data_IF_407729377098
#
_entry.id   IF_407729377098
#
_cell.length_a   1.000
_cell.length_b   1.000
_cell.length_c   1.000
_cell.angle_alpha   90.00
_cell.angle_beta   90.00
_cell.angle_gamma   90.00
#
_symmetry.space_group_name_H-M   'P 1'
#
loop_
_entity.id
_entity.type
_entity.pdbx_description
1 polymer ?
#
# COMPACT_ATOMS: atom_id res chain seq x y z
N UNK A 1 11.44 -10.01 -13.81
CA UNK A 1 10.32 -9.47 -14.24
C UNK A 1 9.61 -8.92 -12.29
N UNK A 2 9.21 -7.77 -12.41
CA UNK A 2 8.77 -6.93 -11.29
C UNK A 2 7.42 -7.81 -10.55
N UNK A 3 7.59 -7.46 -9.24
CA UNK A 3 6.14 -7.76 -8.53
C UNK A 3 5.89 -6.56 -8.96
N UNK A 4 4.10 -6.79 -8.87
CA UNK A 4 3.67 -5.59 -8.69
C UNK A 4 2.91 -5.38 -7.23
N UNK A 5 3.23 -4.57 -6.51
CA UNK A 5 2.96 -4.09 -5.25
C UNK A 5 1.79 -2.65 -5.43
N UNK A 6 1.27 -3.12 -4.39
CA UNK A 6 -0.05 -2.04 -3.95
C UNK A 6 -0.08 -1.11 -3.00
N UNK A 7 0.03 -0.34 -2.70
CA UNK A 7 0.44 0.29 -1.63
C UNK A 7 -0.82 1.28 -0.99
N UNK A 8 -1.51 0.87 -0.02
CA UNK A 8 -2.94 1.62 0.34
C UNK A 8 -2.70 2.53 1.56
N UNK A 9 -2.50 3.97 1.78
CA UNK A 9 -2.56 4.65 2.38
C UNK A 9 -3.04 5.65 2.21
N UNK A 10 -3.90 6.85 3.18
CA UNK A 10 -4.64 7.99 3.09
C UNK A 10 -3.53 9.21 2.86
N UNK A 11 -2.11 8.80 3.38
CA UNK A 11 -1.54 9.79 3.43
C UNK A 11 -0.83 9.78 2.26
N UNK A 12 -0.71 10.57 0.79
CA UNK A 12 -0.35 10.99 -0.26
C UNK A 12 1.32 11.25 -0.31
N UNK A 13 1.64 12.16 0.87
CA UNK A 13 3.15 11.72 1.09
C UNK A 13 3.83 10.45 1.29
N UNK A 14 3.29 9.55 1.93
CA UNK A 14 3.71 8.50 2.83
C UNK A 14 3.64 7.51 1.71
N UNK A 15 2.18 7.30 0.86
CA UNK A 15 2.13 6.66 -0.25
C UNK A 15 3.07 7.02 -1.25
N UNK A 16 3.59 7.95 -1.30
CA UNK A 16 4.76 8.35 -2.37
C UNK A 16 6.26 7.95 -2.24
N UNK A 17 6.52 8.29 -0.71
CA UNK A 17 7.73 7.86 -0.22
C UNK A 17 7.81 6.04 -0.27
N UNK A 18 6.97 5.53 0.00
CA UNK A 18 7.08 3.90 0.30
C UNK A 18 7.11 3.40 -1.38
N UNK A 19 6.32 3.93 -2.59
CA UNK A 19 6.77 4.09 -3.73
C UNK A 19 7.75 3.65 -4.20
N UNK A 20 8.10 5.44 -3.79
CA UNK A 20 9.75 5.54 -4.59
C UNK A 20 10.71 4.68 -4.10
N UNK A 21 10.55 4.62 -2.77
CA UNK A 21 11.73 3.13 -1.95
C UNK A 21 11.31 1.96 -2.66
N UNK A 22 10.19 1.49 -2.82
CA UNK A 22 10.38 -0.08 -3.42
C UNK A 22 10.25 0.04 -5.32
N UNK A 23 9.82 1.34 -6.07
CA UNK A 23 10.13 1.48 -6.98
C UNK A 23 11.93 1.24 -7.50
N UNK A 24 12.30 1.98 -6.82
CA UNK A 24 14.15 2.02 -6.73
C UNK A 24 14.27 0.46 -6.39
N UNK A 25 14.06 -0.52 -5.92
CA UNK A 25 14.60 -1.59 -5.82
C UNK A 25 13.90 -2.85 -6.98
N UNK A 26 13.48 -2.03 -7.63
CA UNK A 26 12.68 -2.76 -8.75
C UNK A 26 11.65 -2.82 -8.69
N UNK A 27 10.45 -3.10 -7.70
CA UNK A 27 9.10 -3.46 -8.08
C UNK A 27 8.82 -2.43 -8.56
N UNK A 28 6.84 -2.68 -9.16
CA UNK A 28 6.01 -2.29 -9.79
C UNK A 28 5.24 -2.09 -8.44
N UNK A 29 4.93 -0.63 -8.63
CA UNK A 29 3.98 0.00 -7.35
C UNK A 29 2.80 0.81 -8.21
N UNK A 30 1.94 0.53 -7.00
CA UNK A 30 0.62 1.22 -7.60
C UNK A 30 -0.01 1.63 -6.00
N UNK A 31 -0.69 2.68 -6.44
CA UNK A 31 -1.04 3.24 -4.44
C UNK A 31 -2.49 3.48 -5.00
N UNK A 32 -2.97 3.53 -3.53
CA UNK A 32 -4.40 3.73 -3.71
C UNK A 32 -5.06 4.41 -2.16
N UNK A 33 -5.45 5.64 -2.34
CA UNK A 33 -6.20 6.45 -1.21
C UNK A 33 -7.01 5.67 -0.18
N UNK A 34 -7.75 4.90 -0.50
CA UNK A 34 -8.44 4.53 0.86
C UNK A 34 -9.06 2.90 -0.10
N UNK A 35 -9.65 2.07 0.41
CA UNK A 35 -10.00 1.04 0.05
C UNK A 35 -11.15 0.79 -0.77
N UNK A 36 -12.11 1.87 -1.17
CA UNK A 36 -12.51 1.85 -2.71
C UNK A 36 -11.38 1.86 -3.50
N UNK A 37 -10.33 2.43 -3.50
CA UNK A 37 -9.52 2.79 -4.96
C UNK A 37 -8.64 1.73 -4.65
N UNK A 38 -8.39 0.93 -3.77
CA UNK A 38 -7.91 -0.19 -3.28
C UNK A 38 -8.27 -1.58 -4.27
N UNK A 39 -9.78 -1.35 -3.63
CA UNK A 39 -10.53 -2.87 -4.21
C UNK A 39 -10.62 -2.48 -6.12
N UNK A 40 -10.96 -1.27 -6.39
CA UNK A 40 -10.64 -1.11 -7.84
C UNK A 40 -9.57 -1.57 -8.91
N UNK A 41 -8.65 -0.83 -8.10
CA UNK A 41 -7.31 -1.68 -8.49
C UNK A 41 -6.74 -3.09 -8.43
N UNK A 42 -7.35 -3.62 -7.46
CA UNK A 42 -7.12 -5.20 -7.66
C UNK A 42 -7.64 -6.00 -8.16
N UNK A 43 -9.01 -5.39 -8.60
CA UNK A 43 -9.98 -5.91 -9.74
C UNK A 43 -9.65 -5.62 -11.16
N UNK A 44 -9.22 -4.56 -10.96
CA UNK A 44 -8.06 -4.24 -12.36
C UNK A 44 -7.08 -5.14 -13.04
N UNK A 45 -6.31 -5.54 -11.76
CA UNK A 45 -5.36 -6.05 -12.19
C UNK A 45 -4.75 -6.47 -10.44
N UNK A 46 -4.63 -7.71 -10.31
CA UNK A 46 -4.39 -8.35 -8.89
C UNK A 46 -3.12 -8.28 -8.98
N UNK A 47 -2.98 -7.48 -7.72
CA UNK A 47 -1.15 -7.14 -7.04
C UNK A 47 -0.79 -8.26 -6.77
N UNK A 48 0.53 -8.40 -6.91
CA UNK A 48 1.38 -9.70 -6.05
C UNK A 48 1.25 -9.43 -4.47
N UNK A 49 1.37 -7.99 -4.06
CA UNK A 49 1.09 -7.34 -2.44
C UNK A 49 0.75 -6.61 -2.43
N UNK A 50 -0.02 -6.84 -1.42
CA UNK A 50 -0.59 -5.16 -0.60
C UNK A 50 -0.27 -5.26 0.45
N UNK A 51 0.29 -3.61 0.54
CA UNK A 51 0.53 -3.11 1.68
C UNK A 51 -0.14 -2.16 2.35
N UNK A 52 -0.89 -2.56 3.35
CA UNK A 52 -1.82 -1.43 4.28
C UNK A 52 -0.85 -0.86 5.56
N UNK A 53 -1.07 0.84 5.42
CA UNK A 53 -0.65 1.58 6.25
C UNK A 53 -1.28 1.94 7.33
N UNK A 54 -2.26 0.87 7.83
CA UNK A 54 -3.06 1.31 8.75
C UNK A 54 -2.64 1.61 10.46
N UNK A 55 -1.51 1.66 10.88
CA UNK A 55 -1.06 2.26 11.94
C UNK A 55 -0.91 3.59 12.25
N UNK A 56 -0.98 4.15 10.96
CA UNK A 56 -0.88 5.42 10.65
C UNK A 56 -1.66 6.17 11.77
N UNK A 57 -3.23 5.26 11.84
CA UNK A 57 -4.37 6.33 12.31
C UNK A 57 -4.17 5.79 13.59
N UNK A 58 -3.64 5.67 13.82
CA UNK A 58 -4.06 5.21 14.93
C UNK A 58 -3.57 4.26 16.05
N UNK A 59 -3.84 4.26 15.61
CA UNK A 59 -3.96 4.04 16.55
C UNK A 59 -3.56 3.14 17.02
N UNK A 60 -3.32 3.20 16.68
CA UNK A 60 -3.78 2.21 16.96
C UNK A 60 -3.04 1.38 17.27
N UNK A 61 -2.79 1.82 17.61
CA UNK A 61 -1.83 0.77 18.17
C UNK A 61 -2.14 -0.54 18.29
N UNK A 62 -2.73 -0.36 18.75
CA UNK A 62 -3.58 -1.33 18.72
C UNK A 62 -2.75 -2.28 17.19
N UNK A 63 -2.96 -1.75 16.46
CA UNK A 63 -2.40 -2.05 14.87
C UNK A 63 -1.89 -2.92 15.21
N UNK A 64 -0.60 -2.52 16.01
CA UNK A 64 0.38 -3.75 16.17
C UNK A 64 -0.53 -5.26 15.95
N UNK A 65 -0.97 -5.38 16.59
CA UNK A 65 -1.46 -7.00 16.67
C UNK A 65 -2.17 -6.85 15.52
N UNK A 66 -2.68 -6.19 14.49
CA UNK A 66 -3.47 -6.05 13.42
C UNK A 66 -1.89 -6.61 12.69
N UNK A 67 -1.10 -6.94 12.90
CA UNK A 67 -0.13 -7.05 12.29
C UNK A 67 -0.31 -8.50 12.11
N UNK A 68 -0.61 -8.65 12.72
CA UNK A 68 -0.21 -9.91 12.73
C UNK A 68 -0.98 -10.73 12.14
#
# INVERSE_FOLDING_TARGET
>A
MALDILIVDDERDIRELVAGVLSDEGYDCRTAADSTAALEAIDQKRPSLVLLDVWLHGSQMDGLEVLD
#
